data_IF_424753741530
#
_entry.id   IF_424753741530
#
_cell.length_a   1.000
_cell.length_b   1.000
_cell.length_c   1.000
_cell.angle_alpha   90.00
_cell.angle_beta   90.00
_cell.angle_gamma   90.00
#
_symmetry.space_group_name_H-M   'P 1'
#
loop_
_entity.id
_entity.type
_entity.pdbx_description
1 polymer ?
#
# COMPACT_ATOMS: atom_id res chain seq x y z
N UNK A 1 0.83 -14.85 -2.92
CA UNK A 1 2.23 -15.36 -1.64
C UNK A 1 2.88 -14.34 -1.14
N UNK A 2 3.41 -13.52 -2.06
CA UNK A 2 4.62 -12.31 -1.69
C UNK A 2 3.73 -11.11 -0.96
N UNK A 3 2.09 -10.85 -1.77
CA UNK A 3 1.27 -10.28 -0.82
C UNK A 3 0.99 -10.47 0.60
N UNK A 4 0.89 -11.91 1.03
CA UNK A 4 0.54 -12.11 2.01
C UNK A 4 2.06 -11.81 2.88
N UNK A 5 2.83 -12.21 2.44
CA UNK A 5 4.26 -11.65 3.07
C UNK A 5 4.48 -10.58 3.83
N UNK A 6 4.29 -9.57 2.73
CA UNK A 6 4.05 -8.39 2.92
C UNK A 6 3.29 -7.88 3.89
N UNK A 7 2.19 -8.04 4.17
CA UNK A 7 0.88 -7.84 5.21
C UNK A 7 1.08 -8.09 6.38
N UNK A 8 1.82 -9.62 5.98
CA UNK A 8 2.57 -10.05 7.58
C UNK A 8 3.61 -9.62 8.19
N UNK A 9 4.45 -9.03 7.31
CA UNK A 9 5.56 -8.05 7.63
C UNK A 9 5.21 -6.80 8.24
N UNK A 10 4.39 -5.76 8.13
CA UNK A 10 3.90 -5.29 8.89
C UNK A 10 3.14 -5.38 10.20
N UNK A 11 3.05 -6.35 10.48
CA UNK A 11 2.86 -6.81 11.78
C UNK A 11 1.55 -6.56 12.13
N UNK A 12 0.78 -5.91 11.33
CA UNK A 12 -1.16 -5.91 11.73
C UNK A 12 -1.24 -7.06 12.08
N UNK A 13 -2.25 -6.76 12.92
CA UNK A 13 -3.14 -7.75 13.86
C UNK A 13 -4.53 -8.73 12.65
N UNK A 14 -5.19 -9.54 13.40
CA UNK A 14 -6.32 -9.79 12.39
C UNK A 14 -7.35 -8.90 12.70
N UNK A 15 -8.13 -8.21 12.02
CA UNK A 15 -9.20 -7.49 12.06
C UNK A 15 -8.76 -6.39 12.17
N UNK A 16 -7.57 -6.05 11.52
CA UNK A 16 -7.16 -4.47 11.32
C UNK A 16 -6.59 -3.89 10.16
N UNK A 17 -6.59 -2.73 10.19
CA UNK A 17 -6.71 -1.99 8.46
C UNK A 17 -6.07 -1.90 7.99
N UNK A 18 -5.56 -2.70 6.84
CA UNK A 18 -4.85 -2.33 6.07
C UNK A 18 -5.57 -2.26 4.33
N UNK A 19 -5.13 -1.08 4.01
CA UNK A 19 -5.41 -0.09 2.87
C UNK A 19 -4.05 -0.70 1.55
N UNK A 20 -4.82 -1.16 0.33
CA UNK A 20 -3.86 -1.04 -1.06
C UNK A 20 -4.47 0.45 -1.57
N UNK A 21 -3.15 1.23 -1.61
CA UNK A 21 -3.43 2.34 -2.09
C UNK A 21 -3.52 2.69 -3.42
N UNK A 22 -2.91 1.75 -4.24
CA UNK A 22 -3.14 2.11 -5.58
C UNK A 22 -3.42 0.45 -6.14
N UNK A 23 -4.62 -0.32 -5.89
CA UNK A 23 -5.22 -1.98 -5.62
C UNK A 23 -5.34 -2.30 -6.91
N UNK A 24 -5.00 -1.70 -8.25
CA UNK A 24 -5.50 -2.55 -9.31
C UNK A 24 -6.54 -2.84 -9.08
N UNK A 25 -6.65 -4.31 -9.84
CA UNK A 25 -7.80 -5.39 -9.82
C UNK A 25 -7.86 -5.89 -8.59
N UNK A 26 -6.83 -5.87 -7.33
CA UNK A 26 -6.97 -6.09 -5.86
C UNK A 26 -6.04 -7.39 -5.40
N UNK A 27 -5.22 -7.70 -6.18
CA UNK A 27 -4.37 -8.84 -5.36
C UNK A 27 -3.88 -8.74 -4.32
N UNK A 28 -3.24 -7.39 -3.55
CA UNK A 28 -3.53 -7.11 -2.24
C UNK A 28 -4.60 -7.31 -1.58
N UNK A 29 -5.39 -6.67 -1.61
CA UNK A 29 -6.82 -6.18 -1.13
C UNK A 29 -7.34 -8.01 -0.67
N UNK A 30 -7.31 -8.25 -1.85
CA UNK A 30 -7.86 -10.07 -1.84
C UNK A 30 -6.84 -11.28 -0.71
N UNK A 31 -5.56 -10.85 -0.96
CA UNK A 31 -5.01 -11.84 0.47
C UNK A 31 -4.83 -11.19 1.66
N UNK A 32 -5.25 -9.82 1.67
CA UNK A 32 -5.81 -9.14 3.14
C UNK A 32 -6.93 -9.39 3.60
N UNK A 33 -7.92 -9.25 3.10
CA UNK A 33 -9.62 -9.77 3.40
C UNK A 33 -9.69 -11.27 3.63
N UNK A 34 -8.33 -12.45 2.58
CA UNK A 34 -8.71 -13.65 3.17
C UNK A 34 -7.84 -14.25 4.55
N UNK A 35 -7.18 -13.34 5.10
CA UNK A 35 -6.51 -13.21 6.30
C UNK A 35 -7.01 -12.60 7.35
N UNK A 36 -8.39 -12.01 6.66
CA UNK A 36 -9.58 -11.81 7.79
C UNK A 36 -9.02 -10.16 8.28
N UNK A 37 -8.26 -9.30 7.52
CA UNK A 37 -7.72 -8.09 7.88
C UNK A 37 -9.26 -7.11 7.24
N UNK A 38 -9.97 -6.13 8.13
CA UNK A 38 -10.86 -4.92 7.72
C UNK A 38 -9.57 -4.66 5.89
N UNK A 39 -10.21 -5.27 4.96
CA UNK A 39 -9.33 -4.91 3.58
C UNK A 39 -9.99 -3.44 2.89
N UNK A 40 -9.15 -2.26 3.05
CA UNK A 40 -9.65 -1.49 2.12
C UNK A 40 -8.49 -1.20 0.54
N UNK A 41 -9.32 -0.87 -0.39
CA UNK A 41 -8.89 -0.46 -1.68
C UNK A 41 -9.28 0.91 -1.77
N UNK A 42 -8.18 1.20 -2.99
CA UNK A 42 -7.88 2.87 -3.36
C UNK A 42 -7.45 2.60 -4.85
N UNK A 43 -7.84 3.08 -6.08
CA UNK A 43 -7.29 3.27 -7.38
C UNK A 43 -7.90 5.02 -7.90
N UNK A 44 -6.88 5.37 -8.65
CA UNK A 44 -7.32 6.65 -9.09
C UNK A 44 -8.33 6.01 -10.84
N UNK A 45 -8.27 4.65 -11.21
CA UNK A 45 -8.93 4.49 -12.21
C UNK A 45 -9.98 3.23 -11.31
N UNK A 46 -11.50 3.85 -11.84
CA UNK A 46 -12.48 3.65 -11.58
C UNK A 46 -12.74 2.03 -11.87
N UNK A 47 -12.19 1.79 -13.31
CA UNK A 47 -11.84 0.52 -13.95
C UNK A 47 -11.07 -0.77 -12.60
N UNK A 48 -10.09 -0.20 -12.32
CA UNK A 48 -9.62 -0.77 -11.05
C UNK A 48 -9.96 -1.02 -9.78
N UNK A 49 -10.83 -0.25 -9.69
CA UNK A 49 -11.44 -0.50 -8.18
C UNK A 49 -12.60 -1.18 -8.56
N UNK A 50 -13.65 -1.13 -9.19
CA UNK A 50 -14.70 -2.06 -10.12
C UNK A 50 -14.03 -3.60 -10.24
N UNK A 51 -12.93 -3.94 -11.23
CA UNK A 51 -12.60 -4.88 -10.53
C UNK A 51 -11.84 -5.80 -9.25
N UNK A 52 -11.40 -4.67 -8.59
CA UNK A 52 -11.12 -5.45 -7.55
C UNK A 52 -12.05 -5.27 -6.68
N UNK A 53 -13.53 -5.07 -6.88
CA UNK A 53 -14.97 -5.32 -6.09
C UNK A 53 -15.07 -6.92 -6.92
N UNK A 54 -14.95 -6.40 -8.14
CA UNK A 54 -15.81 -7.91 -8.87
C UNK A 54 -15.09 -9.11 -8.30
N UNK A 55 -13.93 -9.11 -8.07
CA UNK A 55 -12.61 -10.38 -7.68
C UNK A 55 -13.07 -10.86 -6.50
N UNK A 56 -13.39 -9.71 -6.17
CA UNK A 56 -13.77 -10.09 -3.84
C UNK A 56 -14.87 -10.76 -3.97
N UNK A 57 -16.14 -10.19 -4.54
CA UNK A 57 -17.02 -11.05 -4.76
C UNK A 57 -16.89 -12.67 -5.16
N UNK A 58 -16.09 -12.57 -6.36
CA UNK A 58 -15.98 -13.81 -7.06
C UNK A 58 -15.50 -15.29 -5.85
N UNK A 59 -14.63 -14.57 -5.03
CA UNK A 59 -13.85 -15.52 -3.71
C UNK A 59 -14.52 -15.33 -2.88
N UNK A 60 -15.80 -14.74 -2.84
CA UNK A 60 -16.95 -14.69 -1.82
C UNK A 60 -16.02 -13.95 -0.44
N UNK A 61 -15.22 -12.80 -0.62
CA UNK A 61 -14.37 -12.16 0.44
C UNK A 61 -15.21 -10.56 0.68
N UNK A 62 -15.12 -10.57 1.26
CA UNK A 62 -15.51 -9.10 2.32
C UNK A 62 -14.73 -7.54 1.99
N UNK A 63 -14.97 -6.98 1.52
CA UNK A 63 -14.10 -5.74 1.41
C UNK A 63 -14.99 -4.15 2.70
N UNK A 64 -14.10 -4.18 3.37
CA UNK A 64 -14.22 -3.07 4.20
C UNK A 64 -14.45 -1.58 3.83
N UNK A 65 -13.96 -1.06 2.61
CA UNK A 65 -13.95 -0.17 2.21
C UNK A 65 -13.42 -0.11 1.32
N UNK A 66 -13.49 1.37 0.67
CA UNK A 66 -13.31 1.33 -1.09
C UNK A 66 -13.33 2.66 -1.38
N UNK A 67 -12.33 3.64 -2.14
CA UNK A 67 -12.91 4.67 -3.20
C UNK A 67 -12.24 4.90 -4.30
N UNK A 68 -12.43 5.80 -4.83
CA UNK A 68 -11.99 5.96 -6.44
C UNK A 68 -11.19 7.31 -6.10
N UNK A 69 -10.22 6.99 -5.58
CA UNK A 69 -9.27 8.89 -5.44
C UNK A 69 -8.00 8.45 -5.89
N UNK A 70 -7.28 10.15 -5.76
CA UNK A 70 -5.92 10.31 -6.08
C UNK A 70 -5.12 9.49 -5.09
N UNK A 71 -3.66 9.32 -5.00
CA UNK A 71 -2.98 8.46 -3.72
C UNK A 71 -2.75 9.86 -2.87
N UNK A 72 -2.79 11.12 -3.34
CA UNK A 72 -2.71 12.01 -2.11
C UNK A 72 -3.68 12.76 -1.44
N UNK A 73 -4.95 11.73 -1.91
CA UNK A 73 -6.01 12.24 -0.87
C UNK A 73 -6.74 11.02 -0.22
N UNK A 74 -5.63 9.97 0.24
CA UNK A 74 -5.43 8.69 0.76
C UNK A 74 -5.83 8.83 2.57
N UNK A 75 -5.40 9.84 3.36
CA UNK A 75 -5.03 10.37 4.16
C UNK A 75 -6.21 10.98 4.73
N UNK A 76 -6.81 11.87 3.84
CA UNK A 76 -8.67 12.52 4.73
C UNK A 76 -9.43 11.44 4.44
N UNK A 77 -9.59 10.54 3.39
CA UNK A 77 -10.30 9.94 3.10
C UNK A 77 -10.15 8.60 4.19
N UNK A 78 -8.87 8.11 4.77
CA UNK A 78 -8.75 6.82 5.38
C UNK A 78 -7.51 7.12 6.47
N UNK A 79 -8.05 8.16 7.61
CA UNK A 79 -6.89 8.27 8.14
C UNK A 79 -6.88 6.99 9.57
N UNK A 80 -5.59 7.00 9.84
CA UNK A 80 -4.99 5.94 11.24
C UNK A 80 -5.30 4.94 10.84
N UNK A 81 -4.78 4.33 9.87
CA UNK A 81 -4.60 2.98 9.30
C UNK A 81 -3.50 2.50 10.31
N UNK A 82 -3.51 0.90 10.28
CA UNK A 82 -3.00 -0.03 11.17
C UNK A 82 -1.86 -0.21 10.12
N UNK A 83 -1.98 -0.45 8.96
CA UNK A 83 -1.19 -0.99 7.63
C UNK A 83 -1.23 -0.28 6.16
N UNK A 84 -0.37 0.05 5.76
CA UNK A 84 -0.23 0.11 4.00
C UNK A 84 0.40 -0.70 3.61
N UNK A 85 -0.65 -1.75 2.77
CA UNK A 85 0.54 -2.89 1.99
C UNK A 85 0.12 -2.25 0.00
N UNK A 86 0.94 -2.02 -0.41
CA UNK A 86 1.17 -1.62 -1.71
C UNK A 86 2.19 -1.80 -3.01
N UNK A 87 1.63 -1.94 -4.01
CA UNK A 87 2.52 -2.64 -5.18
C UNK A 87 2.10 -1.31 -6.04
N UNK A 88 2.94 -0.35 -6.46
CA UNK A 88 2.84 0.77 -7.30
C UNK A 88 2.99 0.82 -8.99
N UNK A 89 2.35 1.02 -9.92
CA UNK A 89 2.70 0.56 -10.86
C UNK A 89 4.39 0.88 -11.46
N UNK A 90 4.93 -0.01 -12.40
CA UNK A 90 6.38 0.49 -12.67
C UNK A 90 6.50 0.28 -14.56
N UNK A 91 7.19 1.17 -14.56
CA UNK A 91 7.59 1.16 -16.35
C UNK A 91 6.75 1.84 -16.86
N UNK A 92 6.68 1.98 -18.11
CA UNK A 92 6.03 3.00 -19.35
C UNK A 92 4.52 2.34 -19.84
N UNK A 93 4.44 1.14 -19.69
CA UNK A 93 3.03 0.38 -19.91
C UNK A 93 1.94 0.40 -18.95
N UNK A 94 2.45 0.97 -17.71
CA UNK A 94 0.89 1.48 -16.96
C UNK A 94 0.40 2.59 -16.50
N UNK A 95 -0.91 2.62 -16.53
CA UNK A 95 -1.86 3.88 -16.39
C UNK A 95 -1.20 4.50 -15.43
N UNK A 96 -0.60 5.67 -16.00
CA UNK A 96 -0.22 6.57 -14.70
C UNK A 96 -0.84 7.89 -14.35
N UNK A 97 -2.24 8.15 -15.34
CA UNK A 97 -2.94 9.60 -15.59
C UNK A 97 -1.69 10.55 -16.26
N UNK A 98 -0.67 10.37 -16.99
CA UNK A 98 -0.16 11.16 -17.18
C UNK A 98 1.40 11.66 -16.29
N UNK A 99 0.95 11.20 -15.13
CA UNK A 99 2.11 11.52 -14.31
C UNK A 99 3.76 10.63 -14.69
N UNK A 100 4.72 11.84 -13.98
CA UNK A 100 6.02 10.82 -14.28
C UNK A 100 5.83 10.07 -12.66
N UNK A 101 6.38 8.75 -12.72
CA UNK A 101 6.15 7.12 -12.20
C UNK A 101 7.23 7.80 -10.54
N UNK A 102 8.01 8.48 -11.13
CA UNK A 102 8.79 9.20 -9.75
C UNK A 102 8.10 10.03 -8.95
N UNK A 103 7.61 10.77 -9.23
CA UNK A 103 6.51 11.91 -8.63
C UNK A 103 5.41 11.38 -7.91
N UNK A 104 5.15 10.29 -8.67
CA UNK A 104 3.95 9.57 -8.26
C UNK A 104 4.47 8.77 -6.40
N UNK A 105 5.48 7.74 -6.68
CA UNK A 105 6.20 7.22 -5.76
C UNK A 105 6.64 8.40 -4.70
N UNK A 106 6.65 9.52 -4.65
CA UNK A 106 7.21 10.37 -3.65
C UNK A 106 5.75 10.64 -3.01
N UNK A 107 4.65 11.09 -3.60
CA UNK A 107 3.46 11.36 -3.25
C UNK A 107 3.16 10.36 -2.41
N UNK A 108 3.11 9.53 -3.34
CA UNK A 108 2.90 8.06 -2.26
C UNK A 108 3.59 7.65 -0.91
N UNK A 109 4.30 8.11 -0.82
CA UNK A 109 5.40 7.87 0.42
C UNK A 109 4.42 8.75 1.63
N UNK A 110 4.93 10.34 1.50
CA UNK A 110 4.23 11.17 1.79
C UNK A 110 2.80 11.16 2.59
N UNK A 111 1.86 10.71 1.47
CA UNK A 111 0.17 10.17 1.51
C UNK A 111 -0.02 9.42 2.51
N UNK A 112 1.31 7.92 2.49
CA UNK A 112 1.01 6.68 2.94
C UNK A 112 1.32 7.08 4.87
N UNK A 113 2.26 8.00 4.63
CA UNK A 113 3.16 8.39 5.81
C UNK A 113 2.11 9.11 6.69
N UNK A 114 1.22 9.87 5.94
CA UNK A 114 0.15 11.00 6.87
C UNK A 114 -1.04 9.82 6.74
N UNK A 115 -1.38 9.37 6.57
CA UNK A 115 -2.40 8.00 6.59
C UNK A 115 -2.39 7.00 7.96
N UNK A 116 -1.43 6.62 7.85
CA UNK A 116 -0.57 5.64 9.37
C UNK A 116 -1.01 6.19 10.40
N UNK A 117 -1.34 5.50 11.73
CA UNK A 117 -1.79 5.62 12.71
C UNK A 117 0.52 5.54 13.55
N UNK A 118 1.29 6.47 14.30
CA UNK A 118 2.10 6.64 14.39
C UNK A 118 2.52 5.35 14.95
N UNK A 119 3.60 4.84 14.86
CA UNK A 119 4.73 3.44 15.31
C UNK A 119 3.86 1.94 14.03
N UNK A 120 2.49 2.71 13.26
CA UNK A 120 2.29 1.51 12.12
C UNK A 120 3.26 1.38 10.59
N UNK A 121 2.77 0.28 10.11
CA UNK A 121 4.00 0.29 9.68
C UNK A 121 3.11 -0.01 7.95
N UNK A 122 4.05 0.71 7.14
CA UNK A 122 3.67 0.67 5.76
C UNK A 122 4.76 -0.58 4.54
N UNK A 123 4.21 -1.61 4.22
CA UNK A 123 4.81 -2.30 3.01
C UNK A 123 4.81 -1.99 1.88
N UNK A 124 6.08 -1.71 0.71
CA UNK A 124 5.85 -0.85 -0.56
C UNK A 124 6.63 -1.24 -1.41
N UNK A 125 6.08 -2.14 -2.51
CA UNK A 125 6.89 -2.70 -3.81
C UNK A 125 7.61 -2.00 -4.30
N UNK A 126 8.56 -1.49 -4.81
CA UNK A 126 9.00 -0.82 -5.66
C UNK A 126 10.60 -1.25 -6.86
N UNK A 127 10.71 -0.71 -7.65
CA UNK A 127 11.49 -1.79 -8.74
C UNK A 127 13.36 -0.92 -8.18
N UNK A 128 12.85 -0.38 -6.98
CA UNK A 128 14.71 -0.07 -7.13
C UNK A 128 14.67 0.19 -5.46
N UNK A 129 15.49 0.96 -4.61
CA UNK A 129 15.40 1.44 -3.07
C UNK A 129 15.51 2.69 -2.86
N UNK A 130 14.07 2.99 -1.85
CA UNK A 130 13.81 4.67 -2.24
C UNK A 130 14.00 4.49 -0.41
N UNK A 131 13.87 6.22 0.03
CA UNK A 131 13.88 6.51 1.52
C UNK A 131 12.90 7.68 1.13
N UNK A 132 12.15 7.72 2.20
CA UNK A 132 10.87 8.95 2.54
C UNK A 132 10.88 8.96 4.17
N UNK A 133 11.19 10.67 4.21
CA UNK A 133 11.91 11.57 5.18
C UNK A 133 10.70 11.70 6.22
N UNK A 134 9.65 11.36 5.67
CA UNK A 134 8.38 10.79 6.96
C UNK A 134 8.62 9.43 7.49
N UNK A 135 8.93 8.60 7.45
CA UNK A 135 9.58 7.18 7.61
C UNK A 135 10.18 6.51 7.45
N UNK A 136 10.37 5.87 8.73
CA UNK A 136 12.06 5.01 8.94
C UNK A 136 12.16 3.86 7.91
N UNK A 137 12.84 3.80 7.30
CA UNK A 137 12.97 2.71 6.43
C UNK A 137 13.70 1.72 6.86
N UNK A 138 13.05 0.41 8.20
CA UNK A 138 13.75 -0.77 8.62
C UNK A 138 13.87 -1.64 8.13
N UNK A 139 13.59 -2.51 6.55
CA UNK A 139 14.16 -3.32 5.91
C UNK A 139 14.09 -3.15 4.37
N UNK A 140 14.87 -3.78 3.53
CA UNK A 140 14.22 -4.00 2.26
C UNK A 140 14.84 -5.83 2.10
N UNK A 141 13.77 -6.06 1.45
CA UNK A 141 13.45 -7.49 0.84
C UNK A 141 13.90 -7.60 -1.13
N UNK A 142 14.67 -8.48 -1.56
CA UNK A 142 15.10 -8.35 -2.96
C UNK A 142 14.17 -9.87 -3.06
N UNK A 143 13.24 -9.07 -4.67
CA UNK A 143 12.93 -10.77 -5.62
C UNK A 143 13.58 -10.27 -6.59
N UNK A 144 14.52 -10.83 -7.43
CA UNK A 144 14.26 -11.42 -9.14
C UNK A 144 13.45 -11.85 -9.67
N UNK A 145 12.91 -10.92 -10.49
CA UNK A 145 11.41 -11.21 -11.42
C UNK A 145 11.94 -12.14 -12.72
N UNK A 146 13.22 -11.07 -13.43
CA UNK A 146 13.61 -10.93 -14.94
C UNK A 146 14.50 -10.32 -14.73
N UNK A 147 15.25 -10.38 -15.52
CA UNK A 147 16.55 -10.22 -16.39
C UNK A 147 16.85 -8.22 -15.85
N UNK A 148 15.41 -7.51 -15.80
CA UNK A 148 15.52 -6.40 -15.96
C UNK A 148 14.24 -5.80 -14.68
N UNK A 149 13.99 -6.45 -14.37
CA UNK A 149 13.10 -6.41 -12.76
C UNK A 149 13.47 -6.95 -11.72
N UNK A 150 13.85 -6.21 -10.80
CA UNK A 150 14.19 -7.04 -9.69
C UNK A 150 12.99 -6.15 -8.82
N UNK A 151 11.98 -6.73 -7.98
CA UNK A 151 11.12 -6.30 -6.96
C UNK A 151 12.25 -5.92 -5.71
N UNK A 152 11.64 -4.75 -4.72
CA UNK A 152 12.33 -4.35 -3.18
C UNK A 152 10.98 -4.13 -2.70
N UNK A 153 10.95 -4.96 -1.79
CA UNK A 153 9.51 -4.77 -0.77
C UNK A 153 10.70 -4.32 0.50
N UNK A 154 10.02 -2.86 0.49
CA UNK A 154 10.13 -1.96 1.94
C UNK A 154 9.50 -2.26 2.64
N UNK A 155 10.05 -1.93 4.00
CA UNK A 155 8.84 -1.70 5.15
C UNK A 155 9.34 -0.38 6.27
N UNK A 156 8.47 0.74 6.07
CA UNK A 156 8.72 1.57 6.66
C UNK A 156 7.73 1.66 7.77
N UNK A 157 8.35 2.32 8.92
CA UNK A 157 7.70 2.33 10.10
C UNK A 157 7.47 4.12 10.10
N UNK A 158 6.07 4.60 10.22
CA UNK A 158 5.84 5.58 10.86
C UNK A 158 6.29 5.99 11.58
N UNK A 159 7.22 6.81 12.20
CA UNK A 159 7.68 7.38 14.04
C UNK A 159 6.89 8.10 14.53
N UNK A 160 6.64 7.49 15.97
CA UNK A 160 5.87 7.77 17.07
C UNK A 160 6.48 8.99 17.67
N UNK A 161 5.37 10.32 17.58
CA UNK A 161 6.27 11.27 18.33
C UNK A 161 6.96 11.20 19.82
N UNK A 162 8.03 11.55 19.51
CA UNK A 162 8.49 11.97 20.67
C UNK A 162 7.87 13.05 21.70
N UNK A 163 7.34 12.84 23.04
CA UNK A 163 7.27 13.86 23.66
C UNK A 163 8.00 14.42 23.95
N UNK A 164 8.50 15.73 23.30
CA UNK A 164 9.19 16.79 23.63
C UNK A 164 8.90 17.55 24.78
N UNK A 165 8.75 16.82 25.95
CA UNK A 165 8.58 17.17 27.50
C UNK A 165 9.44 16.64 27.91
N UNK A 166 10.63 17.65 28.25
CA UNK A 166 11.65 18.01 29.41
C UNK A 166 12.51 19.06 29.31
#
# INVERSE_FOLDING_TARGET
KYARALINLTGVKRGGTVLDALCGTGGIVIDAADMGMKAIASDFDPEMVAGCRENLDYYGLPIHDFDVLDIGEIAERFPDLEAVCTDPPYGRSTKTGGEDIDRIYRRAGTAIASALKPGSMAGIVLPHIVQYPEMELERVFEQRVHGSLTRHYHLFRKPIARDSHR
#
